data_IF_529184363962
#
_entry.id   IF_529184363962
#
_cell.length_a   1.000
_cell.length_b   1.000
_cell.length_c   1.000
_cell.angle_alpha   90.00
_cell.angle_beta   90.00
_cell.angle_gamma   90.00
#
_symmetry.space_group_name_H-M   'P 1'
#
loop_
_entity.id
_entity.type
_entity.pdbx_description
1 polymer ?
#
# COMPACT_ATOMS: atom_id res chain seq x y z
N UNK A 1 -6.63 6.31 -14.67
CA UNK A 1 -7.57 6.11 -13.57
C UNK A 1 -6.98 4.58 -13.46
N UNK A 2 -7.86 3.39 -14.67
CA UNK A 2 -7.33 2.17 -15.01
C UNK A 2 -5.96 1.78 -14.84
N UNK A 3 -5.35 2.55 -15.10
CA UNK A 3 -3.61 1.98 -15.40
C UNK A 3 -2.94 1.98 -13.84
N UNK A 4 -3.49 3.28 -13.11
CA UNK A 4 -3.10 3.45 -11.59
C UNK A 4 -3.43 2.06 -10.64
N UNK A 5 -4.43 1.54 -10.94
CA UNK A 5 -5.47 0.45 -10.29
C UNK A 5 -4.48 -1.15 -10.87
N UNK A 6 -3.83 -0.91 -12.46
CA UNK A 6 -3.40 -2.38 -12.28
C UNK A 6 -2.21 -2.41 -11.95
N UNK A 7 -1.60 -1.08 -11.90
CA UNK A 7 -0.09 -1.20 -11.62
C UNK A 7 0.16 -1.29 -9.87
N UNK A 8 -1.00 -0.81 -9.27
CA UNK A 8 -0.82 -1.41 -8.11
C UNK A 8 -1.59 -2.68 -7.67
N UNK A 9 -2.20 -3.25 -8.62
CA UNK A 9 -2.41 -4.94 -8.47
C UNK A 9 -0.96 -6.02 -8.72
N UNK A 10 -0.36 -5.03 -9.34
CA UNK A 10 1.12 -5.59 -10.02
C UNK A 10 1.76 -5.87 -9.24
N UNK A 11 2.50 -4.29 -8.73
CA UNK A 11 3.67 -4.36 -7.91
C UNK A 11 2.92 -4.64 -6.12
N UNK A 12 1.86 -4.35 -5.74
CA UNK A 12 1.58 -4.45 -4.39
C UNK A 12 0.48 -5.45 -4.10
N UNK A 13 0.03 -5.93 -5.08
CA UNK A 13 -1.71 -7.17 -5.01
C UNK A 13 -2.77 -6.58 -4.23
N UNK A 14 -2.57 -5.41 -3.44
CA UNK A 14 -3.79 -5.05 -2.71
C UNK A 14 -3.88 -3.60 -3.10
N UNK A 15 -5.38 -2.99 -2.72
CA UNK A 15 -5.55 -1.24 -2.41
C UNK A 15 -5.77 -0.89 -4.06
N UNK A 16 -5.94 -1.76 -4.77
CA UNK A 16 -6.34 -1.09 -6.47
C UNK A 16 -7.35 -0.73 -6.27
N UNK A 17 -8.98 -0.85 -5.29
CA UNK A 17 -10.03 0.47 -5.17
C UNK A 17 -9.47 1.79 -4.43
N UNK A 18 -9.03 1.41 -3.19
CA UNK A 18 -8.35 2.67 -2.38
C UNK A 18 -7.24 3.48 -3.49
N UNK A 19 -6.60 3.15 -4.44
CA UNK A 19 -6.04 4.23 -4.84
C UNK A 19 -6.50 5.02 -5.94
N UNK A 20 -8.10 4.58 -6.42
CA UNK A 20 -8.78 5.12 -7.38
C UNK A 20 -9.17 6.14 -6.98
N UNK A 21 -9.66 5.64 -5.22
CA UNK A 21 -10.50 6.62 -4.30
C UNK A 21 -9.92 7.78 -4.32
N UNK A 22 -8.66 7.48 -3.37
CA UNK A 22 -7.48 8.40 -3.44
C UNK A 22 -7.46 9.41 -4.73
N UNK A 23 -6.67 8.88 -5.63
CA UNK A 23 -6.66 9.80 -6.73
C UNK A 23 -8.00 10.71 -6.97
N UNK A 24 -8.90 9.87 -7.20
CA UNK A 24 -9.66 11.04 -6.86
C UNK A 24 -10.34 12.09 -6.01
N UNK A 25 -9.84 11.62 -4.86
CA UNK A 25 -10.15 12.63 -3.59
C UNK A 25 -8.80 13.81 -3.75
N UNK A 26 -7.81 13.23 -4.03
CA UNK A 26 -6.58 14.26 -4.16
C UNK A 26 -7.27 15.24 -5.30
N UNK A 27 -7.53 14.98 -6.29
CA UNK A 27 -8.66 15.95 -7.33
C UNK A 27 -9.41 17.01 -6.86
N UNK A 28 -10.56 16.46 -6.12
CA UNK A 28 -11.02 17.14 -5.15
C UNK A 28 -10.96 18.34 -5.03
N UNK A 29 -9.44 18.05 -3.87
CA UNK A 29 -9.06 18.76 -3.33
C UNK A 29 -8.06 20.25 -4.02
N UNK A 30 -8.00 19.34 -5.05
CA UNK A 30 -6.92 20.34 -5.74
C UNK A 30 -7.25 21.23 -6.52
N UNK A 31 -8.55 20.87 -7.01
CA UNK A 31 -9.32 22.26 -7.35
C UNK A 31 -9.76 23.26 -7.01
N UNK A 32 -9.96 23.41 -5.33
CA UNK A 32 -10.03 24.41 -4.73
C UNK A 32 -8.94 24.83 -4.76
N UNK A 33 -7.67 24.49 -4.85
CA UNK A 33 -6.09 26.13 -4.93
C UNK A 33 -6.45 26.28 -7.11
N UNK A 34 -6.73 25.81 -7.61
CA UNK A 34 -6.63 25.98 -8.91
C UNK A 34 -8.20 26.80 -9.18
N UNK A 35 -8.80 27.14 -8.69
CA UNK A 35 -9.96 28.19 -8.33
C UNK A 35 -9.55 29.31 -7.79
N UNK A 36 -8.79 28.92 -6.65
CA UNK A 36 -7.92 30.49 -6.11
C UNK A 36 -7.25 31.01 -6.80
N UNK A 37 -6.37 30.72 -8.45
CA UNK A 37 -5.48 31.18 -9.21
C UNK A 37 -4.25 30.77 -8.47
N UNK A 38 -4.11 29.27 -7.93
CA UNK A 38 -3.21 28.76 -7.45
C UNK A 38 -2.07 28.39 -9.05
N UNK A 39 -0.55 28.77 -9.30
CA UNK A 39 -0.34 27.96 -10.27
C UNK A 39 -0.22 26.14 -9.95
N UNK A 40 -0.48 25.29 -10.61
CA UNK A 40 -0.63 24.24 -10.97
C UNK A 40 1.36 23.63 -10.03
N UNK A 41 1.81 23.72 -10.49
CA UNK A 41 3.13 23.13 -10.09
C UNK A 41 3.35 23.68 -8.88
N UNK A 42 2.86 24.51 -8.09
CA UNK A 42 3.00 25.03 -6.51
C UNK A 42 1.98 23.96 -5.63
N UNK A 43 0.87 23.20 -6.55
CA UNK A 43 0.66 22.01 -5.79
C UNK A 43 1.13 21.18 -5.91
N UNK A 44 1.21 20.40 -7.37
CA UNK A 44 2.42 19.37 -7.37
C UNK A 44 3.44 19.48 -6.26
N UNK A 45 4.25 20.42 -6.21
CA UNK A 45 5.60 20.70 -5.54
C UNK A 45 5.03 19.94 -4.04
N UNK A 46 3.78 20.37 -3.73
CA UNK A 46 3.46 20.36 -2.29
C UNK A 46 3.18 18.82 -1.81
N UNK A 47 2.28 18.74 -2.57
CA UNK A 47 1.84 16.99 -2.60
C UNK A 47 3.01 16.12 -2.40
N UNK A 48 3.69 16.29 -3.56
CA UNK A 48 5.53 15.36 -3.29
C UNK A 48 6.07 15.47 -2.13
N UNK A 49 5.99 17.06 -1.14
CA UNK A 49 6.67 17.07 -0.52
C UNK A 49 5.97 16.70 0.85
N UNK A 50 4.76 16.23 0.55
CA UNK A 50 3.69 15.64 1.21
C UNK A 50 4.60 13.99 1.58
N UNK A 51 4.05 13.37 0.24
CA UNK A 51 4.70 12.02 0.06
C UNK A 51 5.96 11.95 0.91
N UNK A 52 6.87 12.44 0.59
CA UNK A 52 8.25 12.26 1.03
C UNK A 52 8.50 12.28 2.38
N UNK A 53 7.78 13.42 3.18
CA UNK A 53 7.20 13.56 4.76
C UNK A 53 6.40 12.16 5.10
N UNK A 54 5.75 11.45 4.54
CA UNK A 54 4.94 10.06 4.70
C UNK A 54 6.00 9.34 4.55
N UNK A 55 6.36 8.93 3.63
CA UNK A 55 7.57 7.96 3.18
C UNK A 55 8.46 7.46 4.44
N UNK A 56 8.69 9.01 5.09
CA UNK A 56 9.54 8.37 6.32
C UNK A 56 9.19 7.72 7.92
N UNK A 57 7.67 7.30 7.49
CA UNK A 57 7.13 6.79 8.72
C UNK A 57 6.68 5.31 8.58
N UNK A 58 7.78 4.69 7.85
CA UNK A 58 7.31 3.18 7.66
C UNK A 58 7.17 2.25 8.77
N UNK A 59 6.78 1.39 8.29
CA UNK A 59 6.15 0.47 9.97
C UNK A 59 7.32 -0.60 9.95
N UNK A 60 7.54 -0.91 11.11
CA UNK A 60 8.22 -2.23 11.24
C UNK A 60 7.98 -3.37 11.12
N UNK A 61 8.57 -4.18 10.12
CA UNK A 61 8.37 -5.50 9.57
C UNK A 61 8.75 -7.13 10.35
N UNK A 62 9.41 -6.12 11.39
CA UNK A 62 10.18 -7.47 12.45
C UNK A 62 8.62 -8.04 13.45
N UNK A 63 8.01 -7.07 13.39
CA UNK A 63 7.02 -7.54 14.43
C UNK A 63 6.01 -7.82 14.24
N UNK A 64 6.14 -9.62 14.43
CA UNK A 64 4.89 -10.68 13.64
C UNK A 64 3.39 -10.16 14.35
N UNK A 65 3.36 -9.29 15.47
CA UNK A 65 1.56 -9.48 15.75
C UNK A 65 1.36 -7.75 14.98
N UNK A 66 2.08 -7.24 14.60
CA UNK A 66 1.30 -5.98 13.67
C UNK A 66 1.43 -6.71 12.03
N UNK A 67 2.27 -7.23 11.86
CA UNK A 67 2.10 -8.03 10.53
C UNK A 67 1.00 -8.97 10.42
N UNK A 68 0.81 -9.95 11.30
CA UNK A 68 -0.42 -10.44 11.59
C UNK A 68 -1.80 -9.46 11.76
N UNK A 69 -2.01 -8.17 11.89
CA UNK A 69 -3.09 -7.25 12.07
C UNK A 69 -3.17 -6.80 10.45
N UNK A 70 -1.63 -6.39 10.08
CA UNK A 70 -1.68 -6.03 8.69
C UNK A 70 -2.80 -7.25 7.45
N UNK A 71 -2.12 -8.36 7.68
CA UNK A 71 -2.68 -9.31 6.86
C UNK A 71 -4.04 -9.83 7.35
N UNK A 72 -4.31 -9.28 8.19
CA UNK A 72 -5.87 -9.79 8.83
C UNK A 72 -6.55 -8.76 8.35
N UNK A 73 -6.31 -7.66 8.56
CA UNK A 73 -7.20 -6.09 7.51
C UNK A 73 -7.34 -6.42 6.06
N UNK A 74 -6.37 -7.32 5.52
CA UNK A 74 -6.29 -7.22 3.89
C UNK A 74 -7.46 -8.57 3.41
N UNK A 75 -7.60 -9.57 4.67
CA UNK A 75 -8.22 -11.05 4.29
C UNK A 75 -9.52 -10.41 4.65
N UNK A 76 -9.93 -10.24 5.73
CA UNK A 76 -11.27 -9.76 6.53
C UNK A 76 -12.15 -9.64 5.38
N UNK A 77 -12.05 -8.71 4.62
CA UNK A 77 -12.65 -7.95 3.41
C UNK A 77 -13.21 -8.86 2.17
N UNK A 78 -12.94 -9.95 2.61
CA UNK A 78 -13.10 -10.94 1.43
C UNK A 78 -13.61 -12.26 2.15
N UNK A 79 -13.74 -13.60 1.72
CA UNK A 79 -14.74 -14.53 1.79
C UNK A 79 -14.06 -15.63 2.63
N UNK A 80 -12.91 -15.37 3.28
CA UNK A 80 -12.07 -15.76 4.58
C UNK A 80 -12.43 -15.82 5.92
N UNK A 81 -13.10 -14.75 6.27
CA UNK A 81 -13.51 -13.90 7.39
C UNK A 81 -13.59 -14.99 8.39
N UNK A 82 -14.28 -16.00 8.38
CA UNK A 82 -14.66 -17.51 9.22
C UNK A 82 -13.22 -17.56 10.19
N UNK A 83 -12.39 -17.97 8.73
CA UNK A 83 -10.86 -18.54 9.04
C UNK A 83 -9.55 -17.67 8.79
N UNK A 84 -10.06 -16.27 8.88
CA UNK A 84 -8.97 -15.10 9.21
C UNK A 84 -7.71 -15.95 9.54
N UNK A 85 -8.11 -16.37 11.26
CA UNK A 85 -6.99 -16.39 11.86
C UNK A 85 -5.88 -16.96 11.74
N UNK A 86 -6.39 -18.76 11.23
CA UNK A 86 -5.77 -19.45 10.55
C UNK A 86 -5.06 -18.97 9.26
N UNK A 87 -6.03 -18.69 8.55
CA UNK A 87 -5.30 -18.17 7.31
C UNK A 87 -4.06 -17.20 7.12
N UNK A 88 -4.31 -16.01 8.55
CA UNK A 88 -3.25 -15.14 8.51
C UNK A 88 -1.95 -15.87 8.81
N UNK A 89 -1.73 -16.54 10.02
CA UNK A 89 -0.56 -17.35 10.37
C UNK A 89 -0.03 -18.13 9.54
N UNK A 90 -1.09 -19.02 8.40
CA UNK A 90 0.12 -19.99 7.51
C UNK A 90 0.16 -18.97 6.11
N UNK A 91 -0.25 -17.77 5.92
CA UNK A 91 0.09 -16.81 4.93
C UNK A 91 1.38 -16.33 5.69
N UNK A 92 1.95 -15.69 6.68
CA UNK A 92 2.94 -15.41 7.25
C UNK A 92 3.98 -16.20 7.93
N UNK A 93 3.79 -17.42 7.48
CA UNK A 93 4.68 -18.75 7.81
C UNK A 93 5.65 -19.08 6.78
N UNK A 94 3.69 -18.77 5.51
CA UNK A 94 4.86 -19.44 4.28
C UNK A 94 5.79 -18.25 3.33
N UNK A 95 5.30 -16.89 3.91
CA UNK A 95 6.24 -16.01 3.27
C UNK A 95 7.39 -15.72 4.07
N UNK A 96 7.45 -16.20 5.27
CA UNK A 96 9.01 -16.30 5.45
C UNK A 96 9.84 -17.29 5.56
N UNK A 97 8.93 -18.44 4.96
CA UNK A 97 9.78 -19.44 5.03
C UNK A 97 10.61 -19.67 3.63
N UNK A 98 9.90 -18.64 2.23
CA UNK A 98 10.22 -18.61 0.88
C UNK A 98 11.48 -16.95 0.96
N UNK A 99 11.57 -16.95 2.40
CA UNK A 99 12.01 -15.36 2.27
C UNK A 99 13.59 -16.15 1.99
N UNK A 100 14.21 -15.03 0.82
CA UNK A 100 16.01 -15.42 1.09
C UNK A 100 16.66 -13.75 1.12
N UNK A 101 17.71 -14.24 2.71
CA UNK A 101 18.52 -13.18 2.54
C UNK A 101 20.12 -13.13 2.25
N UNK A 102 20.24 -12.29 0.75
CA UNK A 102 21.69 -12.40 0.52
C UNK A 102 22.12 -11.31 0.56
N UNK A 103 23.52 -11.41 0.77
CA UNK A 103 24.05 -9.78 1.13
C UNK A 103 23.15 -8.70 2.09
N UNK A 104 22.52 -8.88 3.32
CA UNK A 104 21.52 -8.38 3.97
C UNK A 104 20.38 -7.44 3.36
N UNK A 105 19.96 -8.18 1.71
CA UNK A 105 19.13 -8.27 1.42
C UNK A 105 17.87 -9.19 1.28
N UNK A 106 16.53 -9.11 1.85
CA UNK A 106 15.67 -9.63 2.00
C UNK A 106 14.90 -9.85 0.54
N UNK A 107 14.95 -10.85 0.01
CA UNK A 107 13.77 -11.11 -1.44
C UNK A 107 13.01 -12.10 -1.35
N UNK A 108 12.24 -11.84 -1.91
CA UNK A 108 10.86 -13.02 -1.85
C UNK A 108 10.89 -13.20 -3.33
N UNK A 109 11.05 -14.24 -3.83
CA UNK A 109 10.13 -14.46 -5.52
C UNK A 109 8.82 -14.54 -5.75
N UNK A 110 8.14 -13.76 -6.08
CA UNK A 110 6.29 -12.96 -6.28
C UNK A 110 7.15 -13.20 -7.98
N UNK A 111 5.78 -14.11 -8.42
CA UNK A 111 5.57 -13.66 -9.87
C UNK A 111 5.31 -12.45 -10.50
N UNK A 112 6.40 -12.17 -11.01
CA UNK A 112 5.86 -11.43 -12.45
C UNK A 112 4.77 -11.40 -13.49
#
# INVERSE_FOLDING_TARGET
MVEISCTQDEEVGDGTTSVIILAGEMLSVAEQFLEQQMHPTVVISAYRRALDDILGMLMDISNREVMLKIINSAINTKALSRWSELACNITLDAVRTVVLEENGHKEIDIKK
#
